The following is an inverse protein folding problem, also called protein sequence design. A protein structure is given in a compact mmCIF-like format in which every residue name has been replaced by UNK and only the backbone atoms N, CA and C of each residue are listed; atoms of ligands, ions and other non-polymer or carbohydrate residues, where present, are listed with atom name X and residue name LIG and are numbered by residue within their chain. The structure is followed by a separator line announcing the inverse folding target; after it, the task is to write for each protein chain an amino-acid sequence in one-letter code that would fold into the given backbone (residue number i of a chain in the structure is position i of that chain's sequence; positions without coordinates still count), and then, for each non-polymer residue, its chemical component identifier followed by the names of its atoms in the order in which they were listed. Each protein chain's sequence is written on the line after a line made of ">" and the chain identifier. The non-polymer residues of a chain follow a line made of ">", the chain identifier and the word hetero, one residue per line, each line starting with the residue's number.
data_IF_947543981345
#
_entry.id   IF_947543981345
#
_cell.length_a   1.000
_cell.length_b   1.000
_cell.length_c   1.000
_cell.angle_alpha   90.00
_cell.angle_beta   90.00
_cell.angle_gamma   90.00
#
_symmetry.space_group_name_H-M   'P 1'
#
loop_
_entity.id
_entity.type
_entity.pdbx_description
1 polymer ?
#
# COMPACT_ATOMS: atom_id res chain seq x y z
N UNK A 1 -9.11 -2.76 21.40
CA UNK A 1 -9.62 -1.62 21.60
C UNK A 1 -9.95 -0.78 20.39
N UNK A 2 -10.99 0.22 20.82
CA UNK A 2 -12.16 0.74 19.85
C UNK A 2 -11.45 0.84 18.63
N UNK A 3 -11.76 0.46 17.16
CA UNK A 3 -10.98 0.80 15.81
C UNK A 3 -11.26 2.74 16.17
N UNK A 4 -10.53 3.54 15.68
CA UNK A 4 -10.60 4.61 15.24
C UNK A 4 -11.10 5.07 13.83
N UNK A 5 -11.89 6.02 14.03
CA UNK A 5 -12.40 6.29 12.62
C UNK A 5 -12.24 7.79 12.20
N UNK A 6 -11.73 8.30 10.72
CA UNK A 6 -11.78 9.66 10.49
C UNK A 6 -12.25 10.13 9.78
N UNK A 7 -13.26 11.14 9.99
CA UNK A 7 -14.27 11.21 9.12
C UNK A 7 -15.22 9.92 8.68
N UNK A 8 -15.66 8.99 9.51
CA UNK A 8 -16.87 8.00 9.33
C UNK A 8 -15.85 6.41 8.67
N UNK A 9 -14.58 6.71 8.61
CA UNK A 9 -13.57 5.59 7.51
C UNK A 9 -12.85 5.13 8.28
N UNK A 10 -12.96 3.49 8.51
CA UNK A 10 -11.54 2.96 9.49
C UNK A 10 -10.48 3.22 9.36
N UNK A 11 -10.21 3.07 10.35
CA UNK A 11 -8.43 2.81 10.43
C UNK A 11 -7.97 1.49 10.82
N UNK A 12 -6.87 1.27 10.43
CA UNK A 12 -6.55 -0.35 10.88
C UNK A 12 -5.09 -1.03 11.01
N UNK A 13 -4.72 0.07 10.13
CA UNK A 13 -3.10 -0.73 9.99
C UNK A 13 -2.67 -0.85 11.45
N UNK A 14 -1.81 -1.68 11.85
CA UNK A 14 -0.95 -1.89 12.93
C UNK A 14 0.60 -1.91 12.53
N UNK A 15 1.18 -1.01 13.16
CA UNK A 15 2.89 -0.94 12.90
C UNK A 15 3.90 -2.22 13.17
N UNK A 16 4.45 -2.77 12.40
CA UNK A 16 5.54 -3.92 12.68
C UNK A 16 6.78 -3.50 11.74
N UNK A 17 7.79 -4.29 12.91
CA UNK A 17 8.99 -3.72 12.79
C UNK A 17 9.73 -4.70 12.12
N UNK A 18 10.64 -4.35 11.37
CA UNK A 18 11.55 -5.22 10.10
C UNK A 18 12.17 -6.27 11.10
N UNK A 19 12.04 -7.57 10.34
CA UNK A 19 12.24 -8.52 11.16
C UNK A 19 13.89 -9.42 10.23
N UNK A 20 14.49 -10.03 10.97
CA UNK A 20 15.67 -10.95 9.75
C UNK A 20 14.56 -12.03 9.16
N UNK A 21 14.00 -12.37 9.14
CA UNK A 21 13.12 -13.01 8.44
C UNK A 21 12.08 -12.29 7.04
N UNK A 22 12.49 -11.19 7.14
CA UNK A 22 11.88 -10.64 5.77
C UNK A 22 12.38 -10.56 4.75
N UNK A 23 11.77 -10.98 3.84
CA UNK A 23 12.43 -11.37 2.22
C UNK A 23 12.91 -9.91 2.13
N UNK A 24 13.87 -9.46 1.40
CA UNK A 24 14.43 -8.43 0.57
C UNK A 24 14.54 -8.11 -0.96
N UNK A 25 14.50 -7.18 -1.66
CA UNK A 25 15.03 -7.66 -2.87
C UNK A 25 16.24 -8.09 -3.25
N UNK A 26 17.62 -8.40 -2.26
CA UNK A 26 18.47 -9.38 -2.32
C UNK A 26 17.97 -10.40 -1.78
N UNK A 27 17.12 -10.89 -1.57
CA UNK A 27 17.05 -12.42 -1.74
C UNK A 27 16.79 -13.38 -2.90
N UNK A 28 17.38 -14.37 -2.57
CA UNK A 28 18.15 -15.21 -4.15
C UNK A 28 16.38 -15.68 -4.84
N UNK A 29 14.87 -15.53 -4.18
CA UNK A 29 14.24 -16.04 -4.71
C UNK A 29 13.32 -15.06 -5.56
N UNK A 30 13.71 -13.79 -5.48
CA UNK A 30 12.96 -12.66 -6.26
C UNK A 30 14.16 -11.80 -6.65
N UNK A 31 15.57 -11.68 -6.34
CA UNK A 31 16.33 -10.98 -7.03
C UNK A 31 16.00 -11.25 -8.39
N UNK A 32 16.68 -11.95 -9.09
CA UNK A 32 16.10 -12.43 -10.45
C UNK A 32 15.04 -11.53 -11.28
N UNK A 33 13.97 -11.80 -10.46
CA UNK A 33 12.63 -11.24 -11.03
C UNK A 33 12.69 -10.00 -10.80
N UNK A 34 12.90 -8.91 -10.04
CA UNK A 34 13.24 -7.60 -9.71
C UNK A 34 14.25 -6.85 -11.01
N UNK A 35 15.42 -7.82 -11.16
CA UNK A 35 16.35 -7.32 -12.30
C UNK A 35 15.94 -7.56 -13.16
N UNK A 36 15.30 -8.23 -13.61
CA UNK A 36 14.32 -8.26 -15.14
C UNK A 36 13.51 -7.13 -15.18
N UNK A 37 12.95 -6.99 -14.45
CA UNK A 37 12.20 -5.42 -14.50
C UNK A 37 12.84 -4.32 -13.99
N UNK A 38 14.12 -4.30 -14.07
CA UNK A 38 15.01 -3.18 -14.03
C UNK A 38 14.95 -2.67 -13.06
N UNK A 39 14.73 -3.20 -11.68
CA UNK A 39 14.92 -1.88 -10.35
C UNK A 39 16.13 -2.85 -10.22
N UNK A 40 16.66 -1.94 -9.38
CA UNK A 40 18.16 -1.64 -8.49
C UNK A 40 18.14 -2.47 -7.21
N UNK A 41 18.74 -3.93 -7.44
CA UNK A 41 18.29 -4.95 -6.61
C UNK A 41 19.79 -4.66 -5.42
N UNK A 42 20.56 -3.93 -5.51
CA UNK A 42 21.77 -3.82 -4.77
C UNK A 42 21.59 -2.58 -3.39
N UNK A 43 20.43 -3.14 -2.69
CA UNK A 43 19.63 -1.83 -1.76
C UNK A 43 20.98 -1.85 -0.53
N UNK A 44 21.63 -0.49 -0.97
CA UNK A 44 23.11 -0.42 -0.62
C UNK A 44 22.53 0.27 1.03
N UNK A 45 23.27 0.23 2.10
CA UNK A 45 23.35 0.69 3.19
C UNK A 45 24.07 2.31 3.18
N UNK A 46 24.87 2.34 2.05
CA UNK A 46 25.44 3.37 1.73
C UNK A 46 25.23 4.36 1.04
N UNK A 47 24.95 5.68 0.64
CA UNK A 47 24.50 6.31 -0.05
C UNK A 47 24.57 5.80 -1.37
N UNK A 48 23.32 6.18 -1.97
CA UNK A 48 23.00 5.18 -3.37
C UNK A 48 23.73 6.55 -4.32
N UNK A 49 24.09 5.39 -5.60
CA UNK A 49 24.45 6.23 -6.91
C UNK A 49 23.10 7.06 -6.83
N UNK A 50 23.54 8.64 -7.33
CA UNK A 50 22.27 9.35 -7.93
C UNK A 50 21.49 8.72 -8.90
N UNK A 51 20.46 7.73 -8.40
CA UNK A 51 19.82 7.38 -9.69
C UNK A 51 19.17 8.05 -10.51
N UNK A 52 19.47 8.53 -11.85
CA UNK A 52 18.48 9.42 -12.99
C UNK A 52 17.29 9.02 -13.16
N UNK A 53 16.16 9.29 -12.12
CA UNK A 53 14.79 8.90 -12.11
C UNK A 53 14.07 10.05 -12.52
N UNK A 54 12.86 10.08 -12.96
CA UNK A 54 12.20 11.40 -13.74
C UNK A 54 11.56 11.99 -12.37
N UNK A 55 11.09 12.89 -12.21
CA UNK A 55 11.10 13.79 -11.44
C UNK A 55 9.36 13.73 -11.38
N UNK A 56 8.58 12.85 -11.91
CA UNK A 56 7.83 12.56 -12.01
C UNK A 56 6.68 11.28 -12.36
N UNK A 57 6.26 10.41 -11.47
CA UNK A 57 5.51 9.18 -11.56
C UNK A 57 4.04 9.28 -11.97
N UNK A 58 3.09 8.54 -12.74
CA UNK A 58 2.16 8.05 -12.40
C UNK A 58 1.10 7.76 -13.27
N UNK A 59 1.93 6.99 -13.88
CA UNK A 59 1.39 5.78 -15.15
C UNK A 59 0.87 4.31 -14.30
N UNK A 60 1.51 4.70 -13.30
CA UNK A 60 0.68 2.97 -12.18
C UNK A 60 -0.68 3.38 -12.03
N UNK A 61 -1.22 4.25 -12.13
CA UNK A 61 -2.53 4.47 -11.97
C UNK A 61 -3.88 4.19 -13.11
N UNK A 62 -2.83 4.14 -14.50
CA UNK A 62 -3.75 3.36 -15.53
C UNK A 62 -4.47 2.10 -15.59
N UNK A 63 -3.57 1.50 -14.68
CA UNK A 63 -3.60 -0.43 -14.15
C UNK A 63 -4.44 -0.22 -12.77
N UNK A 64 -4.29 0.74 -11.98
CA UNK A 64 -5.03 0.33 -10.98
C UNK A 64 -7.08 -0.13 -11.49
N UNK A 65 -7.36 -0.72 -10.68
CA UNK A 65 -8.46 -1.06 -10.58
C UNK A 65 -9.30 -0.12 -9.91
N UNK A 66 -10.69 -0.41 -9.83
CA UNK A 66 -11.35 1.39 -9.35
C UNK A 66 -11.39 1.22 -7.70
N UNK A 67 -11.29 2.53 -7.62
CA UNK A 67 -11.13 2.83 -5.90
C UNK A 67 -12.29 2.08 -4.99
N UNK A 68 -11.81 1.55 -4.27
CA UNK A 68 -12.80 0.85 -3.15
C UNK A 68 -13.23 1.39 -1.73
N UNK A 69 -14.42 1.79 -1.72
CA UNK A 69 -14.47 2.09 -0.28
C UNK A 69 -14.69 0.70 1.39
N UNK A 70 -13.74 1.03 1.83
CA UNK A 70 -13.55 -0.04 3.27
C UNK A 70 -14.31 0.81 4.39
N UNK A 71 -15.41 1.32 4.31
CA UNK A 71 -16.72 1.96 5.16
C UNK A 71 -15.33 2.29 6.38
N UNK A 72 -16.46 1.94 7.35
CA UNK A 72 -16.54 2.00 8.89
C UNK A 72 -15.51 0.96 9.43
N UNK A 73 -15.11 -0.17 8.15
CA UNK A 73 -14.21 -1.43 8.69
C UNK A 73 -12.72 -0.85 8.61
N UNK A 74 -11.85 -1.70 9.75
CA UNK A 74 -10.30 -1.37 9.75
C UNK A 74 -9.54 -2.19 8.71
N UNK A 75 -10.20 -2.68 7.98
CA UNK A 75 -9.71 -3.54 6.64
C UNK A 75 -8.65 -3.16 5.42
N UNK A 76 -8.37 -1.62 5.90
CA UNK A 76 -7.16 -0.91 5.37
C UNK A 76 -5.90 -1.97 4.54
N UNK A 77 -5.10 -2.40 5.14
CA UNK A 77 -4.17 -3.78 4.54
C UNK A 77 -4.82 -4.60 3.62
N UNK A 78 -6.32 -4.89 3.73
CA UNK A 78 -6.43 -5.83 2.68
C UNK A 78 -6.80 -5.42 1.66
N UNK A 79 -7.50 -4.05 1.44
CA UNK A 79 -7.55 -2.82 0.47
C UNK A 79 -6.62 -2.47 -0.10
N UNK A 80 -5.10 -2.37 0.52
CA UNK A 80 -4.14 -2.16 0.00
C UNK A 80 -3.66 -3.32 -0.80
N UNK A 81 -3.73 -4.39 0.03
CA UNK A 81 -2.78 -5.63 -0.48
C UNK A 81 -3.48 -6.18 -1.87
N UNK A 82 -5.21 -6.17 -1.95
CA UNK A 82 -6.16 -6.73 -3.20
C UNK A 82 -5.93 -5.41 -4.26
N UNK A 83 -5.93 -4.40 -3.90
CA UNK A 83 -5.78 -3.33 -4.90
C UNK A 83 -4.05 -3.10 -6.01
N UNK A 84 -3.45 -3.94 -5.04
CA UNK A 84 -1.95 -4.39 -5.73
C UNK A 84 -2.09 -5.43 -6.54
N UNK A 85 -2.50 -6.69 -5.60
CA UNK A 85 -2.83 -7.74 -7.08
C UNK A 85 -3.75 -7.38 -8.10
N UNK A 86 -4.90 -6.85 -8.24
CA UNK A 86 -5.11 -6.48 -9.25
C UNK A 86 -4.99 -5.72 -9.95
N UNK A 87 -3.76 -4.67 -9.81
CA UNK A 87 -3.30 -3.72 -10.59
C UNK A 87 -2.24 -4.95 -11.34
N UNK A 88 -1.24 -6.08 -10.58
CA UNK A 88 -0.25 -6.45 -11.32
C UNK A 88 -0.92 -7.47 -12.83
N UNK A 89 -2.25 -8.00 -12.31
CA UNK A 89 -3.20 -8.85 -12.94
C UNK A 89 -3.36 -7.83 -14.44
N UNK A 90 -4.27 -6.80 -14.24
CA UNK A 90 -4.37 -5.90 -15.07
C UNK A 90 -3.20 -5.37 -16.02
N UNK A 91 -1.83 -4.98 -15.80
CA UNK A 91 -0.91 -4.95 -16.17
C UNK A 91 -0.36 -6.08 -16.83
N UNK A 92 -0.27 -6.99 -16.11
CA UNK A 92 -0.17 -8.47 -17.24
C UNK A 92 -0.68 -8.42 -18.26
N UNK A 93 -2.20 -8.89 -17.69
CA UNK A 93 -3.15 -9.84 -19.18
C UNK A 93 -4.17 -8.74 -19.42
N UNK A 94 -3.97 -6.99 -19.11
CA UNK A 94 -4.68 -6.27 -19.97
C UNK A 94 -6.44 -6.47 -18.41
N UNK A 95 -6.49 -7.16 -17.79
CA UNK A 95 -7.64 -7.43 -16.96
C UNK A 95 -7.58 -8.13 -15.97
N UNK A 96 -8.40 -8.13 -14.75
CA UNK A 96 -8.28 -8.44 -13.08
C UNK A 96 -9.45 -9.41 -13.00
N UNK A 97 -9.21 -9.84 -12.22
CA UNK A 97 -10.86 -10.75 -11.07
C UNK A 97 -11.03 -9.81 -10.23
N UNK A 98 -12.12 -8.78 -9.41
CA UNK A 98 -12.44 -8.36 -8.47
C UNK A 98 -11.86 -9.24 -7.27
N UNK A 99 -10.81 -9.01 -6.64
CA UNK A 99 -10.77 -10.27 -5.64
C UNK A 99 -11.01 -9.32 -3.95
N UNK A 100 -11.70 -10.74 -3.30
CA UNK A 100 -12.45 -10.70 -2.32
C UNK A 100 -11.67 -10.08 -0.83
N UNK A 101 -11.64 -8.52 -0.67
CA UNK A 101 -10.98 -7.96 0.48
C UNK A 101 -11.72 -8.42 1.75
N UNK A 102 -12.85 -8.66 1.92
CA UNK A 102 -13.43 -9.26 3.33
C UNK A 102 -13.15 -10.27 3.52
N UNK A 103 -12.56 -11.29 2.24
CA UNK A 103 -11.88 -12.58 2.46
C UNK A 103 -10.81 -12.68 2.95
N UNK A 104 -9.69 -11.69 2.50
CA UNK A 104 -8.49 -11.41 2.91
C UNK A 104 -8.18 -10.47 4.26
N UNK A 105 -8.99 -9.99 4.52
CA UNK A 105 -9.18 -9.03 6.15
C UNK A 105 -9.72 -10.36 6.84
N UNK A 106 -10.21 -10.97 7.07
CA UNK A 106 -10.45 -12.38 7.66
C UNK A 106 -9.82 -13.59 7.83
N UNK A 107 -9.52 -13.78 6.66
CA UNK A 107 -8.21 -14.92 6.93
C UNK A 107 -6.62 -14.26 7.57
N UNK A 108 -6.64 -13.01 7.50
CA UNK A 108 -5.15 -12.35 8.03
C UNK A 108 -5.26 -12.71 9.40
N UNK A 109 -6.68 -11.80 9.56
CA UNK A 109 -7.31 -11.93 11.26
C UNK A 109 -7.17 -13.50 12.27
N UNK A 110 -7.60 -14.15 11.09
CA UNK A 110 -7.26 -15.96 12.00
C UNK A 110 -6.47 -16.03 11.77
N UNK A 111 -5.07 -15.70 11.02
CA UNK A 111 -3.39 -15.88 10.85
C UNK A 111 -3.11 -15.68 12.46
N UNK A 112 -3.63 -14.43 12.70
CA UNK A 112 -3.13 -13.76 14.06
C UNK A 112 -3.85 -14.11 15.27
N UNK A 113 -5.00 -14.86 15.14
CA UNK A 113 -6.02 -15.61 15.81
C UNK A 113 -6.63 -14.25 16.93
N UNK A 114 -6.84 -12.73 15.75
CA UNK A 114 -7.38 -12.09 16.77
C UNK A 114 -9.09 -12.15 15.90
N UNK A 115 -10.03 -11.87 16.62
CA UNK A 115 -11.33 -11.76 16.47
C UNK A 115 -11.75 -10.03 16.67
N UNK A 116 -13.09 -9.94 15.98
CA UNK A 116 -13.75 -8.09 16.04
C UNK A 116 -12.69 -7.82 15.16
N UNK A 117 -13.13 -6.43 14.84
CA UNK A 117 -12.29 -5.39 13.87
C UNK A 117 -11.51 -4.55 14.85
N UNK A 118 -10.16 -5.80 14.91
CA UNK A 118 -9.15 -4.81 15.32
C UNK A 118 -7.96 -4.38 14.74
N UNK A 119 -8.59 -4.41 13.13
CA UNK A 119 -7.35 -4.13 11.88
C UNK A 119 -6.10 -5.09 11.82
N UNK A 120 -5.06 -4.88 11.18
CA UNK A 120 -4.03 -6.03 10.61
C UNK A 120 -2.52 -5.65 10.81
N UNK A 121 -1.42 -6.40 10.53
CA UNK A 121 -0.20 -5.90 10.06
C UNK A 121 -0.22 -6.40 8.56
N UNK A 122 0.38 -5.64 8.64
CA UNK A 122 0.84 -5.52 6.53
C UNK A 122 1.15 -7.13 6.16
N UNK A 123 2.68 -7.10 6.91
CA UNK A 123 2.88 -8.84 6.76
C UNK A 123 2.13 -10.00 6.70
N UNK A 124 1.36 -9.80 7.77
CA UNK A 124 0.61 -10.89 8.12
C UNK A 124 -0.70 -11.11 6.68
N UNK A 125 -0.90 -9.39 6.66
CA UNK A 125 -1.51 -9.81 5.21
C UNK A 125 -0.76 -9.64 3.66
N UNK A 126 0.40 -10.06 3.91
CA UNK A 126 1.20 -10.67 2.69
C UNK A 126 1.27 -12.06 2.63
N UNK A 127 1.51 -12.41 3.96
CA UNK A 127 1.44 -13.98 4.38
C UNK A 127 -0.30 -14.95 4.26
N UNK A 128 -1.03 -13.92 4.48
CA UNK A 128 -2.51 -14.36 4.42
C UNK A 128 -2.53 -14.09 2.74
N UNK A 129 -2.25 -13.42 2.04
CA UNK A 129 -2.24 -13.75 0.38
C UNK A 129 -1.53 -14.82 -0.53
N UNK A 130 0.22 -15.09 0.39
CA UNK A 130 0.75 -15.93 -0.28
C UNK A 130 0.07 -17.61 0.47
N UNK A 131 -0.23 -17.62 1.50
CA UNK A 131 -0.89 -18.53 2.16
C UNK A 131 -2.26 -19.61 1.10
N UNK A 132 -3.12 -18.64 1.15
CA UNK A 132 -4.55 -18.86 0.88
C UNK A 132 -4.62 -18.40 -0.43
N UNK A 133 -4.11 -17.08 -0.75
CA UNK A 133 -4.58 -16.70 -2.05
C UNK A 133 -5.59 -15.77 -1.81
N UNK A 134 -6.58 -14.82 -2.77
CA UNK A 134 -7.57 -14.48 -2.58
C UNK A 134 -8.19 -14.89 -3.43
N UNK A 135 -9.68 -15.21 -3.65
CA UNK A 135 -11.28 -15.31 -4.46
C UNK A 135 -11.37 -14.30 -4.82
N UNK A 136 -12.38 -14.63 -6.16
CA UNK A 136 -13.21 -13.46 -6.57
C UNK A 136 -14.06 -13.00 -5.58
N UNK A 137 -14.69 -11.65 -5.41
CA UNK A 137 -15.21 -11.41 -4.76
C UNK A 137 -17.11 -11.33 -4.70
N UNK A 138 -17.00 -12.08 -5.87
CA UNK A 138 -18.48 -12.54 -6.40
C UNK A 138 -19.04 -13.82 -5.51
N UNK A 139 -17.62 -14.36 -4.92
CA UNK A 139 -18.02 -15.73 -3.58
C UNK A 139 -18.00 -15.10 -2.36
N UNK A 140 -17.62 -14.18 -2.01
CA UNK A 140 -17.61 -13.37 -0.90
C UNK A 140 -17.10 -11.79 -0.58
N UNK A 141 -18.77 -11.58 -0.66
CA UNK A 141 -18.64 -9.95 -1.29
C UNK A 141 -18.47 -9.15 -0.22
N UNK A 142 -17.92 -7.76 -0.27
CA UNK A 142 -17.40 -7.07 0.78
C UNK A 142 -18.66 -6.52 1.36
N UNK A 143 -19.56 -7.13 2.70
CA UNK A 143 -19.92 -6.90 3.47
C UNK A 143 -20.19 -6.74 4.74
N UNK A 144 -19.85 -5.84 5.11
CA UNK A 144 -18.96 -5.09 6.28
C UNK A 144 -19.75 -5.89 7.64
N UNK A 145 -21.43 -6.55 7.66
CA UNK A 145 -21.66 -6.93 8.53
C UNK A 145 -21.64 -8.49 8.88
N UNK A 146 -21.17 -9.18 7.64
CA UNK A 146 -19.98 -10.54 7.71
C UNK A 146 -18.51 -10.71 7.59
N UNK A 147 -18.19 -9.28 8.11
CA UNK A 147 -16.48 -9.00 8.36
C UNK A 147 -15.70 -10.20 9.83
N UNK A 148 -16.58 -10.87 10.26
CA UNK A 148 -15.99 -11.41 10.98
C UNK A 148 -16.63 -13.18 11.14
N UNK A 149 -17.64 -13.41 9.72
CA UNK A 149 -18.12 -14.64 10.08
C UNK A 149 -17.12 -15.21 9.12
N UNK A 150 -16.85 -16.54 9.21
CA UNK A 150 -16.22 -17.29 8.52
C UNK A 150 -16.65 -17.61 6.72
N UNK A 151 -15.57 -17.50 6.10
CA UNK A 151 -15.71 -17.73 4.77
C UNK A 151 -16.20 -19.33 4.85
N UNK A 152 -17.09 -19.57 3.76
CA UNK A 152 -17.05 -20.97 3.40
C UNK A 152 -15.66 -21.79 2.77
N UNK A 153 -15.84 -23.07 2.76
CA UNK A 153 -14.63 -23.91 2.52
C UNK A 153 -14.27 -23.68 1.05
N UNK A 154 -15.23 -23.25 0.31
CA UNK A 154 -14.92 -23.05 -1.16
C UNK A 154 -14.28 -22.02 -1.52
N UNK A 155 -14.61 -20.94 -1.30
CA UNK A 155 -13.42 -20.01 -1.27
C UNK A 155 -11.81 -19.97 -0.80
N UNK A 156 -11.88 -20.77 0.34
CA UNK A 156 -10.49 -21.10 0.18
C UNK A 156 -9.86 -22.02 -0.67
N UNK A 157 -10.87 -22.70 -0.99
CA UNK A 157 -9.96 -24.15 -2.27
C UNK A 157 -9.96 -23.38 -3.51
N UNK A 158 -11.14 -22.27 -3.62
CA UNK A 158 -10.82 -21.71 -4.69
C UNK A 158 -9.26 -20.37 -5.17
N UNK A 159 -9.94 -19.91 -3.60
CA UNK A 159 -8.60 -18.70 -3.15
C UNK A 159 -6.96 -19.65 -3.61
N UNK A 160 -6.79 -20.71 -3.42
CA UNK A 160 -5.55 -21.43 -4.25
C UNK A 160 -5.09 -21.71 -5.21
N UNK A 161 -6.04 -20.89 -6.33
CA UNK A 161 -6.05 -21.10 -7.61
C UNK A 161 -5.27 -19.47 -7.75
N UNK A 162 -5.21 -18.67 -6.88
CA UNK A 162 -4.41 -17.14 -6.99
C UNK A 162 -3.60 -16.51 -6.07
N UNK A 163 -2.43 -18.43 -5.69
CA UNK A 163 -1.17 -18.23 -4.81
C UNK A 163 -0.18 -17.82 -5.69
N UNK A 164 0.76 -17.76 -5.29
CA UNK A 164 2.25 -18.03 -6.08
C UNK A 164 2.72 -16.56 -6.16
N UNK A 165 2.74 -15.47 -4.93
CA UNK A 165 2.86 -14.38 -4.77
C UNK A 165 4.16 -14.10 -4.37
N UNK A 166 5.43 -13.83 -4.58
CA UNK A 166 6.44 -13.41 -3.59
C UNK A 166 6.17 -11.98 -3.26
N UNK A 167 7.09 -11.99 -1.93
CA UNK A 167 6.73 -10.21 -1.65
C UNK A 167 8.13 -10.09 -0.44
N UNK A 168 8.06 -8.87 -0.30
CA UNK A 168 9.32 -8.19 -0.10
C UNK A 168 9.03 -7.09 0.94
N UNK A 169 10.55 -6.85 1.51
CA UNK A 169 9.98 -5.45 2.86
C UNK A 169 11.51 -4.52 1.91
N UNK A 170 10.91 -3.51 1.86
CA UNK A 170 11.86 -2.34 1.16
C UNK A 170 12.48 -1.67 2.29
N UNK A 171 11.48 -1.56 3.54
CA UNK A 171 12.26 -0.79 4.84
C UNK A 171 12.91 -1.48 5.47
N UNK A 172 14.11 -2.09 5.15
CA UNK A 172 15.09 -2.95 6.20
C UNK A 172 16.06 -3.02 6.97
N UNK A 173 16.69 -3.74 7.78
CA UNK A 173 17.30 -2.78 8.92
C UNK A 173 18.17 -2.12 8.35
N UNK A 174 18.77 -1.10 8.92
CA UNK A 174 19.60 0.22 8.11
C UNK A 174 20.33 0.50 7.62
N UNK A 175 18.58 0.17 6.46
CA UNK A 175 18.39 1.77 5.71
C UNK A 175 18.26 3.09 5.98
N UNK A 176 19.19 3.85 5.43
CA UNK A 176 18.63 5.11 5.75
C UNK A 176 17.49 5.52 4.93
N UNK A 177 17.11 6.83 5.68
CA UNK A 177 15.70 7.18 5.29
C UNK A 177 15.35 7.53 3.57
N UNK A 178 16.45 8.62 3.66
CA UNK A 178 16.87 8.74 2.03
C UNK A 178 17.17 7.38 1.09
N UNK A 179 17.49 6.58 1.41
CA UNK A 179 18.09 5.29 1.08
C UNK A 179 16.70 4.23 0.50
N UNK A 180 15.75 4.41 1.52
CA UNK A 180 14.23 3.98 1.37
C UNK A 180 13.63 4.93 0.59
N UNK A 181 13.47 6.19 0.60
CA UNK A 181 12.64 6.60 -0.26
C UNK A 181 13.07 6.88 -1.62
N UNK A 182 14.41 6.69 -1.98
CA UNK A 182 15.11 6.69 -3.54
C UNK A 182 14.89 4.85 -4.06
N UNK A 183 14.93 4.25 -2.73
CA UNK A 183 14.31 2.42 -3.40
C UNK A 183 12.83 2.45 -3.69
N UNK A 184 12.30 3.13 -3.09
CA UNK A 184 10.84 3.57 -3.35
C UNK A 184 10.73 3.73 -4.61
N UNK A 185 11.17 4.80 -5.19
CA UNK A 185 10.96 5.71 -6.27
C UNK A 185 11.58 4.99 -7.44
N UNK A 186 13.13 4.47 -7.21
CA UNK A 186 13.24 3.51 -8.36
C UNK A 186 11.78 2.10 -8.53
N UNK A 187 11.86 1.77 -8.18
CA UNK A 187 10.73 0.86 -7.98
C UNK A 187 9.10 1.12 -8.70
N UNK A 188 8.87 2.53 -8.02
CA UNK A 188 7.44 2.84 -8.59
C UNK A 188 7.97 3.68 -10.24
N UNK A 189 9.09 3.74 -10.32
CA UNK A 189 9.80 4.47 -12.40
C UNK A 189 9.26 2.91 -12.69
N UNK A 190 9.68 2.11 -12.27
CA UNK A 190 9.25 0.57 -12.83
C UNK A 190 8.14 0.47 -12.92
N UNK A 191 7.49 0.50 -12.67
CA UNK A 191 6.07 0.52 -12.43
C UNK A 191 5.64 -0.87 -11.59
N UNK A 192 6.11 -0.88 -10.17
CA UNK A 192 6.41 -1.99 -9.23
C UNK A 192 5.81 -0.65 -7.70
N UNK A 193 4.40 -1.01 -7.61
CA UNK A 193 3.74 0.05 -6.51
C UNK A 193 4.39 -1.35 -5.24
N UNK A 194 4.08 -0.48 -4.29
CA UNK A 194 4.58 -0.90 -3.12
C UNK A 194 3.00 -0.23 -2.04
N UNK A 195 2.54 -1.05 -1.25
CA UNK A 195 1.62 -0.69 0.23
C UNK A 195 2.70 -0.64 1.29
N UNK A 196 2.03 0.45 2.29
CA UNK A 196 2.49 0.56 3.13
C UNK A 196 2.05 1.47 4.15
N UNK A 197 1.95 1.40 5.64
CA UNK A 197 1.60 1.70 6.74
C UNK A 197 1.69 3.37 6.58
N UNK A 198 0.76 4.33 7.48
CA UNK A 198 1.18 5.74 7.88
C UNK A 198 0.64 5.75 9.65
N UNK A 199 1.17 6.83 10.20
CA UNK A 199 0.55 7.42 10.68
C UNK A 199 -0.55 8.42 10.66
N UNK A 200 -1.73 8.44 10.60
CA UNK A 200 -2.97 9.57 10.02
C UNK A 200 -2.73 10.42 11.59
N UNK A 201 -2.74 11.61 11.19
CA UNK A 201 -3.09 13.06 11.97
C UNK A 201 -3.91 13.88 11.92
N UNK A 202 -4.77 15.08 12.54
CA UNK A 202 -5.72 15.37 12.49
C UNK A 202 -5.59 16.67 11.09
N UNK A 203 -4.38 16.39 10.37
CA UNK A 203 -4.47 17.62 9.25
C UNK A 203 -5.00 16.93 7.97
N UNK A 204 -5.15 15.41 7.60
CA UNK A 204 -5.33 14.71 7.32
C UNK A 204 -6.70 15.07 6.57
N UNK A 205 -7.76 15.96 7.73
CA UNK A 205 -9.17 16.61 7.19
C UNK A 205 -9.01 17.42 6.27
N UNK A 206 -7.94 18.22 5.95
CA UNK A 206 -7.51 19.28 4.85
C UNK A 206 -7.65 18.46 3.65
N UNK A 207 -7.07 17.20 3.71
CA UNK A 207 -7.00 16.65 2.45
C UNK A 207 -8.40 16.52 1.77
N UNK A 208 -9.47 15.94 2.62
CA UNK A 208 -10.63 15.79 2.09
C UNK A 208 -11.71 17.24 2.15
N UNK A 209 -11.21 17.99 2.54
CA UNK A 209 -11.99 19.36 2.93
C UNK A 209 -11.61 20.61 1.76
N UNK A 210 -10.41 20.07 1.00
CA UNK A 210 -9.90 20.81 -0.57
C UNK A 210 -10.96 20.87 -1.30
N UNK A 211 -11.52 21.90 -2.25
CA UNK A 211 -12.36 22.21 -3.27
C UNK A 211 -11.74 22.51 -4.45
N UNK A 212 -10.37 21.88 -4.66
CA UNK A 212 -9.46 22.65 -5.48
C UNK A 212 -8.56 21.57 -5.85
N UNK A 213 -6.90 21.51 -6.79
CA UNK A 213 -6.43 21.00 -6.73
C UNK A 213 -5.45 20.06 -5.91
N UNK A 214 -5.23 20.98 -4.56
CA UNK A 214 -5.02 20.47 -3.22
C UNK A 214 -6.16 19.16 -2.30
N UNK A 215 -7.03 19.18 -3.42
CA UNK A 215 -7.67 18.17 -3.02
C UNK A 215 -6.79 16.30 -2.95
N UNK A 216 -7.19 15.97 -1.67
CA UNK A 216 -6.54 14.70 -1.63
C UNK A 216 -4.71 14.77 -1.18
N UNK A 217 -4.58 16.06 -1.17
CA UNK A 217 -3.39 16.41 -0.69
C UNK A 217 -3.00 16.15 1.23
N UNK A 218 -2.40 15.31 1.56
CA UNK A 218 -1.93 15.00 3.03
C UNK A 218 -0.88 15.97 3.46
N UNK A 219 -1.47 17.50 4.45
CA UNK A 219 -0.22 18.23 5.06
C UNK A 219 0.66 16.76 6.19
N UNK A 220 1.81 17.26 5.52
CA UNK A 220 2.73 16.94 7.22
C UNK A 220 2.39 17.71 8.00
N UNK A 221 2.17 16.64 9.30
CA UNK A 221 1.15 17.19 11.12
C UNK A 221 1.95 18.58 11.38
N UNK A 222 1.43 19.01 11.76
CA UNK A 222 1.91 20.13 12.82
C UNK A 222 2.45 19.60 14.08
N UNK A 223 3.19 20.11 14.79
CA UNK A 223 3.91 19.35 15.78
C UNK A 223 2.87 19.17 17.36
N UNK A 224 2.13 19.74 17.25
CA UNK A 224 0.70 20.11 18.01
C UNK A 224 -0.67 19.09 17.96
N UNK A 225 -0.70 18.40 16.57
CA UNK A 225 -1.43 18.00 15.83
C UNK A 225 -2.08 16.00 16.87
N UNK A 226 -2.90 16.16 17.07
CA UNK A 226 -3.20 14.54 17.70
C UNK A 226 -2.97 13.48 16.51
N UNK A 227 -2.38 12.33 17.03
CA UNK A 227 -2.71 10.93 16.26
C UNK A 227 -4.41 10.41 16.09
N UNK A 228 -4.63 9.98 15.28
CA UNK A 228 -5.90 9.64 14.91
C UNK A 228 -6.46 8.02 14.95
N UNK A 229 -4.69 7.16 14.01
CA UNK A 229 -4.96 6.01 13.83
C UNK A 229 -3.64 5.91 12.91
N UNK A 230 -3.69 4.32 12.83
CA UNK A 230 -2.78 4.24 11.54
C UNK A 230 -3.54 3.34 10.34
N UNK A 231 -3.26 3.82 9.09
CA UNK A 231 -4.09 3.49 7.72
C UNK A 231 -2.76 3.17 7.16
N UNK A 232 -3.21 2.11 6.09
CA UNK A 232 -2.55 0.98 5.13
C UNK A 232 -3.04 1.69 3.63
N UNK A 233 -2.30 2.01 2.93
CA UNK A 233 -2.39 2.77 1.27
C UNK A 233 -1.66 2.18 0.52
N UNK A 234 -1.43 2.15 -0.80
CA UNK A 234 -0.63 1.51 -1.77
C UNK A 234 0.09 2.94 -2.80
N UNK A 235 1.43 3.07 -2.85
CA UNK A 235 2.11 4.13 -3.37
C UNK A 235 1.79 3.50 -4.57
N UNK A 236 1.76 4.56 -5.99
CA UNK A 236 1.34 4.49 -7.19
C UNK A 236 1.99 5.57 -8.10
N UNK A 237 3.04 5.94 -7.40
CA UNK A 237 3.80 7.37 -8.12
C UNK A 237 4.15 8.46 -6.79
N UNK A 238 4.89 9.30 -7.94
CA UNK A 238 5.31 10.57 -7.07
C UNK A 238 5.64 11.98 -7.54
N UNK A 239 5.53 12.47 -7.08
CA UNK A 239 6.02 14.52 -7.67
C UNK A 239 6.50 15.04 -7.02
N UNK A 240 7.70 15.08 -7.43
CA UNK A 240 9.24 15.87 -6.77
C UNK A 240 9.45 17.38 -6.44
N UNK A 241 8.25 17.70 -7.33
CA UNK A 241 7.84 19.02 -7.48
C UNK A 241 6.80 19.77 -6.29
N UNK A 242 5.75 19.05 -6.22
CA UNK A 242 4.76 19.51 -5.36
C UNK A 242 4.68 19.93 -4.23
N UNK A 243 4.40 20.90 -3.93
CA UNK A 243 4.12 21.89 -2.82
C UNK A 243 3.10 21.30 -2.15
N UNK A 244 3.11 21.06 -0.54
CA UNK A 244 1.90 20.62 0.46
C UNK A 244 2.19 21.79 1.75
N UNK A 245 1.18 22.45 2.23
CA UNK A 245 1.29 22.98 2.68
C UNK A 245 0.21 22.76 4.04
N UNK A 246 0.27 22.95 5.18
CA UNK A 246 -0.19 22.65 6.49
C UNK A 246 -0.68 23.64 6.75
N UNK A 247 -2.08 24.17 6.81
CA UNK A 247 -2.67 25.53 7.08
C UNK A 247 -2.64 25.51 8.34
N UNK A 248 -2.81 24.71 8.81
CA UNK A 248 -2.85 24.63 10.69
C UNK A 248 -1.47 25.41 11.34
N UNK A 249 -0.64 25.56 10.75
CA UNK A 249 0.98 26.13 11.51
C UNK A 249 1.94 26.52 9.87
N UNK A 250 1.44 26.81 8.48
CA UNK A 250 2.12 27.02 7.27
C UNK A 250 3.04 26.84 6.82
N UNK A 251 3.65 25.23 7.56
CA UNK A 251 4.35 24.49 7.14
C UNK A 251 4.47 23.69 5.46
N UNK A 252 5.22 24.56 4.93
CA UNK A 252 5.20 23.79 3.57
C UNK A 252 6.30 22.66 3.67
N UNK A 253 5.58 21.69 2.47
CA UNK A 253 6.81 20.46 1.99
C UNK A 253 6.82 20.01 0.63
N UNK A 254 8.19 20.03 -0.04
CA UNK A 254 8.17 19.92 -1.43
C UNK A 254 8.33 18.09 -1.46
N UNK A 255 8.06 17.86 -2.64
CA UNK A 255 7.91 16.40 -3.03
C UNK A 255 6.86 15.07 -2.14
N UNK A 256 6.15 14.35 -3.25
CA UNK A 256 5.43 13.75 -2.73
C UNK A 256 5.29 12.27 -2.67
N UNK A 257 4.52 11.23 -2.51
CA UNK A 257 4.23 9.89 -3.06
C UNK A 257 2.64 10.22 -3.55
N UNK A 258 2.37 9.89 -4.94
CA UNK A 258 0.44 9.48 -5.03
C UNK A 258 0.09 8.31 -4.17
N UNK A 259 -0.58 8.16 -4.17
CA UNK A 259 -1.35 7.48 -2.88
C UNK A 259 -2.62 7.18 -3.56
N UNK A 260 -2.85 5.11 -3.78
CA UNK A 260 -4.33 5.35 -4.12
C UNK A 260 -4.87 4.86 -2.52
N UNK A 261 -5.78 5.23 -2.33
CA UNK A 261 -6.42 5.29 -1.02
C UNK A 261 -7.98 4.32 -0.80
N UNK A 262 -8.39 3.95 -0.11
CA UNK A 262 -9.74 2.98 0.16
C UNK A 262 -10.84 3.51 0.94
N UNK A 263 -11.18 4.86 0.47
CA UNK A 263 -12.14 6.16 1.39
C UNK A 263 -13.23 5.90 0.10
N UNK A 264 -13.13 5.32 -1.07
CA UNK A 264 -14.22 5.66 -1.92
C UNK A 264 -13.99 7.05 -2.98
N UNK A 265 -14.03 7.11 -4.25
CA UNK A 265 -13.61 8.17 -4.94
C UNK A 265 -14.12 9.28 -4.42
N UNK A 266 -15.09 10.01 -3.60
CA UNK A 266 -14.90 10.91 -3.18
C UNK A 266 -14.29 11.09 -2.31
N UNK A 267 -13.50 10.21 -1.85
CA UNK A 267 -12.12 11.11 -0.76
C UNK A 267 -11.06 11.46 -2.16
N UNK A 268 -10.46 12.92 -1.86
CA UNK A 268 -9.08 12.73 -2.85
C UNK A 268 -9.43 13.39 -3.71
N UNK A 269 -8.92 13.32 -4.89
CA UNK A 269 -9.05 13.22 -6.53
C UNK A 269 -9.18 11.82 -7.05
N UNK A 270 -10.64 11.36 -6.60
CA UNK A 270 -11.05 10.24 -7.00
C UNK A 270 -10.27 9.24 -6.74
N UNK A 271 -10.17 9.14 -4.90
CA UNK A 271 -9.78 8.03 -4.35
C UNK A 271 -7.99 8.24 -4.41
N UNK A 272 -7.76 9.06 -4.85
CA UNK A 272 -6.14 9.09 -4.77
C UNK A 272 -5.36 10.37 -3.93
N UNK A 273 -4.55 10.80 -4.07
CA UNK A 273 -4.30 11.80 -3.00
C UNK A 273 -2.31 11.97 -3.01
N UNK A 274 -2.00 13.16 -2.18
CA UNK A 274 -0.08 12.78 -1.96
C UNK A 274 -0.14 12.95 -0.71
N UNK A 275 0.95 12.09 -0.24
CA UNK A 275 1.49 11.79 0.88
C UNK A 275 3.26 12.44 0.89
N UNK A 276 3.54 13.59 1.51
CA UNK A 276 4.54 14.27 1.62
C UNK A 276 5.97 13.21 1.92
N UNK A 277 6.70 13.13 1.15
CA UNK A 277 8.30 12.55 1.64
C UNK A 277 8.94 12.55 2.93
N UNK A 278 8.38 13.83 3.79
CA UNK A 278 8.81 14.16 4.84
C UNK A 278 8.10 12.84 5.68
N UNK A 279 7.00 12.15 5.34
CA UNK A 279 6.60 10.88 6.22
C UNK A 279 7.12 9.92 6.50
N UNK A 280 7.89 9.33 5.41
CA UNK A 280 8.79 8.39 4.90
C UNK A 280 10.38 8.65 5.90
N UNK A 281 10.67 9.85 5.47
CA UNK A 281 11.88 10.76 6.40
C UNK A 281 11.82 11.00 7.65
N UNK A 282 10.71 11.03 8.33
CA UNK A 282 10.30 10.86 9.66
C UNK A 282 10.14 9.76 10.61
N UNK A 283 9.82 8.52 9.55
CA UNK A 283 9.45 7.46 10.26
C UNK A 283 7.72 7.50 10.63
N UNK A 284 6.94 8.22 9.86
CA UNK A 284 5.58 8.65 9.94
C UNK A 284 4.85 7.88 8.66
N UNK A 285 5.48 7.41 7.91
CA UNK A 285 5.26 6.10 6.84
C UNK A 285 6.24 5.16 6.88
N UNK A 286 5.81 3.72 7.12
CA UNK A 286 6.64 2.74 7.66
C UNK A 286 6.02 1.39 7.14
N UNK A 287 6.96 0.03 7.30
CA UNK A 287 6.17 -1.21 6.96
C UNK A 287 6.24 -1.46 5.15
N UNK A 288 6.83 -1.00 4.99
CA UNK A 288 6.77 -0.80 3.22
C UNK A 288 6.89 -2.17 2.17
N UNK A 289 6.18 -2.96 1.48
CA UNK A 289 5.60 -3.85 1.18
C UNK A 289 5.31 -3.76 -0.44
N UNK A 290 6.35 -5.01 -1.06
CA UNK A 290 5.58 -5.04 -2.04
C UNK A 290 5.67 -6.25 -3.03
N UNK A 291 4.88 -6.57 -3.92
CA UNK A 291 4.69 -8.22 -4.56
C UNK A 291 5.21 -8.32 -5.92
N UNK A 292 5.83 -9.45 -6.21
CA UNK A 292 6.14 -10.04 -7.61
C UNK A 292 5.90 -11.13 -7.59
N UNK A 293 5.50 -11.63 -8.96
CA UNK A 293 4.78 -13.31 -9.63
C UNK A 293 5.68 -13.61 -10.99
N UNK A 294 6.05 -14.86 -10.96
CA UNK A 294 6.99 -14.69 -11.92
C UNK A 294 5.71 -14.90 -13.64
N UNK A 295 4.73 -15.66 -13.53
CA UNK A 295 3.61 -15.48 -14.50
C UNK A 295 3.80 -13.92 -14.89
N UNK A 296 3.78 -12.96 -13.92
CA UNK A 296 3.44 -11.30 -14.14
C UNK A 296 4.84 -10.67 -15.03
N UNK A 297 6.30 -10.99 -15.01
CA UNK A 297 7.05 -10.99 -15.32
C UNK A 297 7.41 -11.53 -16.67
N UNK A 298 6.93 -12.70 -17.15
CA UNK A 298 6.96 -13.59 -18.46
C UNK A 298 6.41 -13.06 -19.35
N UNK A 299 5.26 -11.66 -18.69
CA UNK A 299 4.35 -11.33 -19.96
C UNK A 299 4.81 -10.01 -20.58
N UNK A 300 6.09 -9.79 -20.72
CA UNK A 300 6.58 -8.46 -21.25
C UNK A 300 6.42 -7.29 -20.73
N UNK A 301 5.46 -7.40 -20.21
CA UNK A 301 4.93 -5.93 -19.97
C UNK A 301 5.14 -5.00 -18.45
N UNK A 302 6.47 -5.91 -17.66
CA UNK A 302 7.00 -5.70 -16.36
C UNK A 302 8.58 -5.31 -17.19
N UNK A 303 8.80 -5.44 -18.33
CA UNK A 303 9.94 -5.47 -18.94
C UNK A 303 10.59 -4.50 -19.69
N UNK A 304 11.34 -4.11 -18.96
CA UNK A 304 11.56 -2.07 -20.09
C UNK A 304 12.67 -2.68 -20.95
#
# INVERSE_FOLDING_TARGET
>A
MSQTTVNGKGTGWIPDYPSIRDYTLSAEEVKPLFSEVGVDTTQSTAKSQKLSLPTRVDEIRQYCSQVEDQGILGSCTAQAGVGMVEYFERKAFGKHLDASRLFLYKVTRNLLRLRGDTGAYLRSTMGAMRLFGVPPEEYWKYDISKFDREPPAFCYAFAGNYQAINYIRLDIPNITKEGLLDSIKDNLSKGIPSMFGFTVHESIEQASAATSSAKGNIPFPCSTERVLGGHAVMAVGYDDDLKIENNGCGQETTGAILIRNSWGTSWGNQGYGYLPYKYVLRDLAVDWWTIIKTDWVDTGHFGG
#
